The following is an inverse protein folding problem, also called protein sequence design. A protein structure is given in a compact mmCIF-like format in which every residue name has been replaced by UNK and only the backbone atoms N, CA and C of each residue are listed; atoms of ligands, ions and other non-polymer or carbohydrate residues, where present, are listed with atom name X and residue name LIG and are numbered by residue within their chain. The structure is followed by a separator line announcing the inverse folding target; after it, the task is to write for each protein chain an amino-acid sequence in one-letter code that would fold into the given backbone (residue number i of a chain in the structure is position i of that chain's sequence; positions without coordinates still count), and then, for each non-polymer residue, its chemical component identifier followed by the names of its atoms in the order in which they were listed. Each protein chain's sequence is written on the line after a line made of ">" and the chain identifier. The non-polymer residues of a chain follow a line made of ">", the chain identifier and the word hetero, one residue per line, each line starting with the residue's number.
data_IF_466138144045
#
_entry.id   IF_466138144045
#
_cell.length_a   1.000
_cell.length_b   1.000
_cell.length_c   1.000
_cell.angle_alpha   90.00
_cell.angle_beta   90.00
_cell.angle_gamma   90.00
#
_symmetry.space_group_name_H-M   'P 1'
#
loop_
_entity.id
_entity.type
_entity.pdbx_description
1 polymer ?
#
# COMPACT_ATOMS: atom_id res chain seq x y z
N UNK A 1 40.51 5.77 30.67
CA UNK A 1 39.12 5.38 30.60
C UNK A 1 38.44 5.33 29.56
N UNK A 2 38.36 4.28 28.84
CA UNK A 2 38.41 4.83 27.63
C UNK A 2 36.70 5.03 27.15
N UNK A 3 36.51 6.08 26.05
CA UNK A 3 35.16 6.67 25.54
C UNK A 3 35.87 7.03 24.12
N UNK A 4 35.29 5.49 23.42
CA UNK A 4 35.79 5.45 22.07
C UNK A 4 34.96 4.52 20.98
N UNK A 5 33.92 3.84 21.95
CA UNK A 5 33.13 2.31 21.32
C UNK A 5 31.71 2.77 21.16
N UNK A 6 31.20 4.03 20.76
CA UNK A 6 30.05 4.09 20.78
C UNK A 6 28.89 5.12 19.88
N UNK A 7 29.66 5.23 18.68
CA UNK A 7 29.26 6.33 17.85
C UNK A 7 29.58 5.64 16.27
N UNK A 8 28.61 4.51 16.45
CA UNK A 8 28.51 3.89 15.35
C UNK A 8 26.79 3.42 14.54
N UNK A 9 26.10 4.09 15.33
CA UNK A 9 24.25 3.56 15.58
C UNK A 9 23.55 4.83 15.40
N UNK A 10 23.15 5.13 14.47
CA UNK A 10 21.64 5.90 14.14
C UNK A 10 21.53 7.32 14.45
N UNK A 11 21.62 7.64 13.04
CA UNK A 11 20.29 9.00 12.66
C UNK A 11 19.97 8.80 11.26
N UNK A 12 18.59 8.08 11.72
CA UNK A 12 17.18 8.12 11.37
C UNK A 12 16.65 8.76 12.18
N UNK A 13 16.22 10.05 11.81
CA UNK A 13 15.74 10.72 13.23
C UNK A 13 13.87 10.56 13.02
N UNK A 14 13.88 10.06 14.15
CA UNK A 14 12.62 9.31 14.82
C UNK A 14 11.85 10.42 15.37
N UNK A 15 11.34 11.41 14.22
CA UNK A 15 10.20 12.19 14.37
C UNK A 15 8.93 11.81 13.39
N UNK A 16 7.95 11.20 14.30
CA UNK A 16 6.75 10.45 14.14
C UNK A 16 7.06 10.16 12.51
N UNK A 17 7.14 9.56 12.55
CA UNK A 17 7.37 7.94 10.96
C UNK A 17 5.86 7.87 10.57
N UNK A 18 4.26 8.23 11.16
CA UNK A 18 3.19 7.93 10.96
C UNK A 18 3.13 7.51 9.84
N UNK A 19 2.57 5.99 9.85
CA UNK A 19 2.91 5.28 8.72
C UNK A 19 2.71 5.31 7.49
N UNK A 20 3.20 6.08 6.86
CA UNK A 20 2.40 6.44 5.40
C UNK A 20 3.01 5.23 4.22
N UNK A 21 2.41 3.96 3.97
CA UNK A 21 2.52 3.29 3.46
C UNK A 21 2.92 4.85 2.14
N UNK A 22 3.94 4.41 1.33
CA UNK A 22 4.14 5.62 0.22
C UNK A 22 3.01 5.43 -1.28
N UNK A 23 1.90 6.32 -1.20
CA UNK A 23 1.43 6.72 -2.50
C UNK A 23 1.29 5.26 -3.05
N UNK A 24 -0.14 5.34 -2.99
CA UNK A 24 -0.57 4.27 -4.11
C UNK A 24 -2.07 4.69 -4.83
N UNK A 25 -1.80 6.61 -4.54
CA UNK A 25 -2.77 7.08 -5.45
C UNK A 25 -2.39 7.73 -6.48
N UNK A 26 -2.79 7.78 -7.72
CA UNK A 26 -1.81 8.54 -9.08
C UNK A 26 -2.63 9.93 -9.13
N UNK A 27 -2.19 10.78 -8.86
CA UNK A 27 -2.95 12.22 -8.91
C UNK A 27 -2.62 12.58 -10.28
N UNK A 28 -4.25 12.40 -10.90
CA UNK A 28 -4.15 13.64 -11.92
C UNK A 28 -5.79 14.10 -11.68
N UNK A 29 -5.17 15.71 -12.12
CA UNK A 29 -6.04 16.84 -10.89
C UNK A 29 -7.13 17.59 -11.39
N UNK A 30 -7.78 18.12 -10.99
CA UNK A 30 -8.80 19.00 -10.97
C UNK A 30 -10.21 18.97 -10.86
N UNK A 31 -10.96 19.22 -9.99
CA UNK A 31 -12.53 19.40 -10.01
C UNK A 31 -13.51 18.84 -10.17
N UNK A 32 -14.43 17.79 -9.65
CA UNK A 32 -15.26 17.43 -9.54
C UNK A 32 -15.76 16.62 -8.67
N UNK A 33 -17.12 16.91 -8.14
CA UNK A 33 -17.37 16.59 -6.60
C UNK A 33 -17.91 14.88 -6.42
N UNK A 34 -17.73 14.58 -5.64
CA UNK A 34 -17.08 13.12 -4.43
C UNK A 34 -18.48 12.07 -5.02
N UNK A 35 -18.29 10.96 -5.55
CA UNK A 35 -19.57 9.96 -5.96
C UNK A 35 -18.83 8.36 -5.40
N UNK A 36 -18.93 8.03 -4.61
CA UNK A 36 -18.66 6.75 -3.60
C UNK A 36 -18.18 5.59 -5.03
N UNK A 37 -17.16 5.20 -4.63
CA UNK A 37 -16.45 3.48 -5.41
C UNK A 37 -16.13 3.14 -3.97
N UNK A 38 -16.94 2.16 -3.47
CA UNK A 38 -16.64 0.95 -2.90
C UNK A 38 -16.04 -0.30 -3.91
N UNK A 39 -14.90 0.03 -3.60
CA UNK A 39 -14.33 -1.63 -4.26
C UNK A 39 -14.33 -3.05 -3.58
N UNK A 40 -14.81 -3.84 -4.53
CA UNK A 40 -15.38 -4.74 -3.63
C UNK A 40 -14.31 -6.10 -4.57
N UNK A 41 -13.18 -6.16 -3.58
CA UNK A 41 -12.27 -7.51 -3.91
C UNK A 41 -12.64 -8.76 -3.70
N UNK A 42 -13.52 -9.10 -4.82
CA UNK A 42 -14.06 -10.95 -4.53
C UNK A 42 -13.28 -11.86 -5.09
N UNK A 43 -13.17 -12.88 -4.10
CA UNK A 43 -12.71 -14.12 -4.45
C UNK A 43 -13.25 -14.69 -4.70
N UNK A 44 -12.79 -16.27 -6.21
CA UNK A 44 -13.19 -16.94 -6.69
C UNK A 44 -14.14 -17.84 -5.83
N UNK A 45 -14.78 -18.54 -6.87
CA UNK A 45 -16.32 -19.03 -6.15
C UNK A 45 -15.39 -20.35 -5.63
N UNK A 46 -16.66 -20.69 -4.52
CA UNK A 46 -16.67 -22.42 -3.79
C UNK A 46 -17.50 -23.26 -4.19
N UNK A 47 -17.24 -24.56 -4.79
CA UNK A 47 -17.85 -25.82 -4.92
C UNK A 47 -19.42 -25.67 -4.55
N UNK A 48 -20.48 -25.27 -5.52
CA UNK A 48 -21.78 -25.25 -4.58
C UNK A 48 -22.56 -23.75 -4.68
N UNK A 49 -21.68 -22.79 -4.30
CA UNK A 49 -21.70 -21.24 -4.14
C UNK A 49 -22.74 -20.67 -5.57
N UNK A 50 -23.57 -19.96 -5.32
CA UNK A 50 -24.79 -19.19 -6.82
C UNK A 50 -24.11 -18.40 -7.99
N UNK A 51 -22.38 -18.59 -7.75
CA UNK A 51 -21.37 -17.63 -8.73
C UNK A 51 -20.71 -18.71 -9.85
N UNK A 52 -20.84 -20.38 -9.05
CA UNK A 52 -20.20 -21.66 -9.79
C UNK A 52 -20.76 -21.81 -11.10
N UNK A 53 -21.94 -21.16 -11.26
CA UNK A 53 -22.30 -21.13 -12.60
C UNK A 53 -21.62 -20.28 -13.85
N UNK A 54 -21.35 -21.25 -15.08
CA UNK A 54 -20.79 -20.93 -16.20
C UNK A 54 -22.16 -19.88 -16.80
N UNK A 55 -21.71 -18.88 -16.96
CA UNK A 55 -22.82 -17.93 -17.65
C UNK A 55 -23.72 -18.72 -18.24
N UNK A 56 -24.94 -18.17 -17.95
CA UNK A 56 -26.26 -19.50 -18.51
C UNK A 56 -26.46 -18.72 -20.13
N UNK A 57 -26.27 -20.00 -20.51
CA UNK A 57 -26.89 -19.32 -22.24
C UNK A 57 -27.82 -18.77 -22.77
N UNK A 58 -27.56 -17.55 -23.39
CA UNK A 58 -29.17 -17.42 -23.22
C UNK A 58 -29.14 -16.03 -24.85
N UNK A 59 -30.44 -16.11 -25.06
CA UNK A 59 -29.97 -15.16 -26.30
C UNK A 59 -29.48 -13.49 -26.54
N UNK A 60 -28.88 -13.08 -27.09
CA UNK A 60 -27.97 -11.75 -26.64
C UNK A 60 -28.99 -10.66 -27.07
N UNK A 61 -29.73 -10.96 -28.22
CA UNK A 61 -30.50 -10.27 -28.77
C UNK A 61 -31.26 -9.75 -27.07
N UNK A 62 -32.21 -10.39 -26.23
CA UNK A 62 -32.82 -10.21 -25.00
C UNK A 62 -31.95 -8.61 -24.08
N UNK A 63 -30.99 -8.62 -24.44
CA UNK A 63 -29.78 -7.51 -23.80
C UNK A 63 -29.91 -5.90 -24.63
N UNK A 64 -29.30 -5.56 -23.98
CA UNK A 64 -29.15 -4.03 -24.51
C UNK A 64 -27.33 -4.23 -25.06
N UNK A 65 -27.55 -3.62 -26.61
CA UNK A 65 -26.26 -3.65 -26.61
C UNK A 65 -25.52 -2.64 -26.04
N UNK A 66 -24.01 -3.13 -26.02
CA UNK A 66 -22.93 -2.28 -25.55
C UNK A 66 -22.03 -2.12 -26.53
N UNK A 67 -21.35 -1.01 -26.61
CA UNK A 67 -20.49 -0.32 -27.75
C UNK A 67 -19.07 -1.43 -27.59
N UNK A 68 -18.56 -1.66 -28.59
CA UNK A 68 -16.91 -2.10 -28.43
C UNK A 68 -16.13 -1.36 -29.72
N UNK A 69 -15.56 -0.96 -29.12
CA UNK A 69 -14.81 0.65 -29.30
C UNK A 69 -14.12 0.17 -30.66
N UNK A 70 -13.50 -1.16 -30.74
CA UNK A 70 -12.65 -1.47 -31.38
C UNK A 70 -13.16 -2.83 -32.47
N UNK A 71 -14.66 -2.99 -32.70
CA UNK A 71 -15.60 -3.85 -33.16
C UNK A 71 -15.87 -4.97 -32.60
N UNK A 72 -16.76 -5.57 -32.86
CA UNK A 72 -17.81 -6.51 -32.41
C UNK A 72 -19.19 -6.71 -32.02
N UNK A 73 -19.47 -7.65 -31.74
CA UNK A 73 -20.98 -7.29 -31.04
C UNK A 73 -21.21 -7.70 -29.31
N UNK A 74 -21.45 -6.91 -28.78
CA UNK A 74 -21.81 -7.24 -27.44
C UNK A 74 -22.87 -6.62 -26.74
N UNK A 75 -23.16 -7.35 -25.29
CA UNK A 75 -24.13 -6.50 -24.83
C UNK A 75 -24.51 -6.85 -23.29
N UNK A 76 -25.01 -5.98 -22.62
CA UNK A 76 -24.97 -5.56 -21.39
C UNK A 76 -25.70 -6.73 -20.78
N UNK A 77 -25.02 -7.51 -19.69
CA UNK A 77 -25.38 -8.57 -19.11
C UNK A 77 -25.04 -8.71 -17.56
N UNK A 78 -26.26 -8.47 -17.06
CA UNK A 78 -26.14 -8.66 -15.19
C UNK A 78 -25.47 -9.24 -14.90
N UNK A 79 -24.14 -8.96 -13.82
CA UNK A 79 -23.43 -9.75 -13.44
C UNK A 79 -23.35 -10.02 -12.49
N UNK A 80 -25.21 -10.64 -11.85
CA UNK A 80 -25.18 -11.32 -11.27
C UNK A 80 -25.10 -12.74 -11.61
N UNK A 81 -24.54 -13.67 -11.14
CA UNK A 81 -24.18 -15.23 -11.79
C UNK A 81 -23.13 -14.85 -12.75
N UNK A 82 -22.36 -13.99 -12.80
CA UNK A 82 -21.50 -14.03 -13.68
C UNK A 82 -20.21 -14.17 -13.03
N UNK A 83 -19.14 -15.41 -13.38
CA UNK A 83 -18.28 -15.82 -12.55
C UNK A 83 -17.01 -14.30 -12.45
N UNK A 84 -16.57 -13.93 -11.65
CA UNK A 84 -15.73 -12.72 -11.10
C UNK A 84 -14.68 -12.76 -12.00
N UNK A 85 -13.82 -13.47 -12.30
CA UNK A 85 -12.66 -13.64 -12.93
C UNK A 85 -13.12 -13.10 -14.60
N UNK A 86 -14.35 -13.47 -15.06
CA UNK A 86 -14.89 -12.75 -16.59
C UNK A 86 -15.69 -11.80 -16.10
N UNK A 87 -16.14 -11.21 -15.37
CA UNK A 87 -15.96 -9.70 -14.93
C UNK A 87 -14.78 -8.75 -14.71
N UNK A 88 -14.02 -9.32 -13.97
CA UNK A 88 -12.72 -8.10 -13.95
C UNK A 88 -11.94 -8.30 -15.40
N UNK A 89 -12.40 -8.79 -16.64
CA UNK A 89 -12.64 -8.75 -18.08
C UNK A 89 -12.81 -7.78 -18.65
N UNK A 90 -14.21 -7.57 -18.30
CA UNK A 90 -15.32 -6.97 -19.69
C UNK A 90 -15.50 -5.41 -18.85
N UNK A 91 -15.89 -4.49 -19.68
CA UNK A 91 -15.98 -3.45 -19.50
C UNK A 91 -17.40 -2.93 -18.87
N UNK A 92 -17.49 -2.27 -17.79
CA UNK A 92 -18.97 -1.94 -17.15
C UNK A 92 -19.96 -1.01 -18.50
N UNK A 93 -21.16 -1.34 -18.40
CA UNK A 93 -22.25 -1.00 -18.99
C UNK A 93 -22.84 0.37 -18.83
N UNK A 94 -22.64 1.30 -19.60
CA UNK A 94 -23.17 2.60 -19.21
C UNK A 94 -25.23 2.85 -18.67
N UNK A 95 -25.77 1.88 -19.25
CA UNK A 95 -27.09 2.08 -18.74
C UNK A 95 -27.48 0.45 -18.25
N UNK A 96 -27.95 0.38 -16.84
CA UNK A 96 -29.15 -0.58 -16.57
C UNK A 96 -27.88 -1.34 -15.31
N UNK A 97 -26.84 -1.35 -15.46
CA UNK A 97 -25.98 -2.28 -14.75
C UNK A 97 -25.66 -3.45 -15.09
N UNK A 98 -24.12 -3.80 -15.48
CA UNK A 98 -23.97 -4.72 -16.13
C UNK A 98 -22.72 -4.78 -16.51
N UNK A 99 -22.09 -6.28 -17.22
CA UNK A 99 -20.99 -5.87 -17.77
C UNK A 99 -21.07 -5.89 -19.38
N UNK A 100 -20.34 -5.75 -20.44
CA UNK A 100 -20.28 -5.66 -21.95
C UNK A 100 -19.70 -6.87 -21.82
N UNK A 101 -20.53 -8.08 -22.46
CA UNK A 101 -20.23 -9.16 -23.00
C UNK A 101 -20.31 -9.49 -23.98
N UNK A 102 -19.40 -10.01 -25.08
CA UNK A 102 -19.75 -10.50 -26.17
C UNK A 102 -20.83 -11.42 -26.71
N UNK A 103 -21.56 -11.50 -28.09
CA UNK A 103 -22.74 -12.01 -27.79
C UNK A 103 -22.20 -13.46 -27.85
N UNK A 104 -21.42 -14.01 -28.63
CA UNK A 104 -20.80 -15.21 -28.41
C UNK A 104 -20.74 -15.96 -27.13
N UNK A 105 -20.33 -15.29 -26.00
CA UNK A 105 -19.94 -15.67 -24.90
C UNK A 105 -21.48 -15.78 -24.19
N UNK A 106 -22.13 -14.74 -24.48
CA UNK A 106 -23.41 -15.16 -24.23
C UNK A 106 -24.34 -16.11 -24.63
N UNK A 107 -24.06 -16.44 -26.14
CA UNK A 107 -24.68 -17.30 -26.55
C UNK A 107 -24.25 -19.07 -26.14
N UNK A 108 -22.80 -19.07 -25.85
CA UNK A 108 -21.84 -20.35 -25.45
C UNK A 108 -22.17 -20.84 -23.73
N UNK A 109 -22.82 -19.71 -23.06
CA UNK A 109 -22.67 -19.38 -22.11
C UNK A 109 -21.35 -19.47 -20.65
N UNK A 110 -20.52 -18.36 -21.74
CA UNK A 110 -19.42 -18.14 -21.09
C UNK A 110 -17.78 -19.63 -21.79
N UNK A 111 -17.98 -20.16 -22.40
CA UNK A 111 -16.92 -21.37 -22.92
C UNK A 111 -16.52 -20.98 -24.33
N UNK A 112 -15.18 -20.03 -24.75
CA UNK A 112 -15.35 -19.89 -26.04
C UNK A 112 -15.12 -20.89 -27.00
N UNK A 113 -15.38 -21.09 -28.30
CA UNK A 113 -14.50 -21.85 -29.21
C UNK A 113 -13.13 -22.42 -28.84
N UNK A 114 -13.08 -23.45 -29.48
CA UNK A 114 -11.36 -23.61 -29.08
C UNK A 114 -10.75 -22.94 -30.60
N UNK A 115 -8.97 -22.78 -30.40
CA UNK A 115 -8.72 -22.55 -31.71
C UNK A 115 -7.28 -23.18 -31.86
N UNK A 116 -6.50 -23.01 -32.64
CA UNK A 116 -5.30 -23.05 -33.06
C UNK A 116 -4.34 -21.76 -32.98
N UNK A 117 -3.41 -21.26 -32.40
CA UNK A 117 -2.78 -20.25 -32.84
C UNK A 117 -1.10 -20.56 -33.18
N UNK A 118 -0.71 -19.88 -33.76
CA UNK A 118 0.65 -19.96 -33.88
C UNK A 118 1.60 -20.08 -32.92
N UNK A 119 1.17 -20.23 -31.56
CA UNK A 119 1.90 -19.98 -30.27
C UNK A 119 1.35 -21.55 -29.74
N UNK A 120 0.53 -22.07 -30.16
CA UNK A 120 -0.02 -23.65 -29.21
C UNK A 120 -1.54 -23.14 -29.83
N UNK A 121 -2.15 -24.37 -28.76
CA UNK A 121 -3.79 -24.48 -28.36
C UNK A 121 -4.22 -22.65 -27.68
N UNK A 122 -5.53 -22.49 -27.86
CA UNK A 122 -6.03 -21.00 -27.70
C UNK A 122 -7.42 -21.24 -27.87
N UNK A 123 -8.16 -20.04 -27.23
CA UNK A 123 -9.35 -20.10 -27.53
C UNK A 123 -9.98 -18.52 -28.18
N UNK A 124 -10.46 -18.67 -29.08
CA UNK A 124 -11.91 -17.61 -29.53
C UNK A 124 -12.23 -16.28 -28.46
N UNK A 125 -11.61 -15.40 -28.63
CA UNK A 125 -11.77 -14.46 -27.60
C UNK A 125 -12.29 -13.15 -28.65
N UNK A 126 -12.88 -12.12 -28.70
CA UNK A 126 -13.48 -11.17 -28.54
C UNK A 126 -12.89 -10.47 -28.71
N UNK A 127 -12.39 -9.62 -29.74
CA UNK A 127 -11.86 -7.96 -29.85
C UNK A 127 -12.62 -7.00 -29.21
N UNK A 128 -13.63 -7.25 -28.43
CA UNK A 128 -14.64 -6.33 -27.61
C UNK A 128 -13.44 -6.25 -26.07
N UNK A 129 -12.59 -7.98 -25.62
CA UNK A 129 -12.01 -7.53 -24.40
C UNK A 129 -10.83 -6.44 -24.60
N UNK A 130 -10.91 -5.44 -24.01
CA UNK A 130 -9.73 -4.47 -23.99
C UNK A 130 -7.97 -5.12 -24.30
N UNK A 131 -8.10 -6.33 -23.07
CA UNK A 131 -6.41 -7.22 -23.55
C UNK A 131 -6.59 -7.68 -24.90
N UNK A 132 -7.80 -8.43 -25.16
CA UNK A 132 -7.62 -8.75 -27.10
C UNK A 132 -7.16 -7.72 -28.05
N UNK A 133 -8.11 -6.72 -27.54
CA UNK A 133 -7.79 -5.42 -28.38
C UNK A 133 -7.06 -5.10 -28.68
N UNK A 134 -5.71 -5.13 -27.62
CA UNK A 134 -5.25 -4.63 -27.37
C UNK A 134 -3.60 -5.06 -28.01
N UNK A 135 -4.04 -6.67 -28.21
CA UNK A 135 -3.50 -7.24 -28.67
C UNK A 135 -3.29 -8.13 -30.32
N UNK A 136 -4.49 -7.25 -30.87
CA UNK A 136 -4.75 -7.65 -32.13
C UNK A 136 -4.12 -7.67 -33.27
N UNK A 137 -3.07 -7.11 -33.34
CA UNK A 137 -1.85 -6.90 -34.11
C UNK A 137 -1.34 -8.28 -34.02
N UNK A 138 -0.97 -8.75 -32.88
CA UNK A 138 -0.14 -10.23 -32.74
C UNK A 138 -0.98 -11.50 -32.93
N UNK A 139 -2.49 -11.59 -32.46
CA UNK A 139 -3.32 -12.28 -32.68
C UNK A 139 -4.03 -12.55 -34.05
N UNK A 140 -3.33 -14.20 -34.46
CA UNK A 140 -4.44 -14.37 -35.78
C UNK A 140 -5.64 -14.88 -34.87
N UNK A 141 -6.53 -15.19 -36.13
CA UNK A 141 -7.50 -15.92 -36.08
C UNK A 141 -7.69 -16.94 -35.99
N UNK A 142 -6.50 -17.75 -35.95
CA UNK A 142 -6.24 -19.51 -35.26
C UNK A 142 -6.21 -20.26 -36.80
N UNK A 143 -6.00 -21.18 -37.11
CA UNK A 143 -5.20 -21.89 -38.23
C UNK A 143 -6.67 -21.87 -38.60
N UNK A 144 -6.56 -21.51 -40.24
CA UNK A 144 -7.94 -21.72 -41.26
C UNK A 144 -9.13 -20.30 -40.73
N UNK A 145 -8.62 -19.50 -40.35
CA UNK A 145 -9.63 -18.46 -39.55
C UNK A 145 -10.77 -19.45 -38.45
N UNK A 146 -10.15 -20.24 -37.41
CA UNK A 146 -11.33 -20.59 -36.69
C UNK A 146 -12.10 -19.70 -35.84
N UNK A 147 -11.71 -18.57 -35.52
CA UNK A 147 -12.70 -17.53 -34.81
C UNK A 147 -12.97 -16.76 -35.84
N UNK A 148 -13.77 -15.95 -35.72
CA UNK A 148 -14.93 -15.17 -35.90
C UNK A 148 -13.96 -13.30 -36.34
N UNK A 149 -14.78 -12.84 -37.52
CA UNK A 149 -14.06 -12.13 -37.90
C UNK A 149 -13.90 -10.41 -37.12
N UNK A 150 -14.31 -10.80 -35.59
CA UNK A 150 -14.49 -9.66 -34.67
C UNK A 150 -14.03 -10.62 -33.61
N UNK A 151 -13.09 -12.04 -33.07
CA UNK A 151 -12.23 -12.57 -32.71
C UNK A 151 -10.98 -12.79 -32.84
N UNK A 152 -10.16 -13.02 -31.99
CA UNK A 152 -8.76 -13.79 -31.78
C UNK A 152 -8.36 -14.82 -31.20
N UNK A 153 -7.64 -15.65 -32.04
CA UNK A 153 -7.24 -16.62 -30.70
C UNK A 153 -5.97 -16.61 -30.04
N UNK A 154 -6.53 -16.75 -28.48
CA UNK A 154 -5.66 -16.05 -27.30
C UNK A 154 -5.29 -17.26 -27.00
N UNK A 155 -3.64 -17.72 -27.43
CA UNK A 155 -3.01 -18.99 -26.33
C UNK A 155 -3.61 -19.06 -25.28
N UNK A 156 -3.51 -20.81 -24.92
CA UNK A 156 -3.36 -20.65 -23.63
C UNK A 156 -2.37 -20.36 -22.71
N UNK A 157 -1.02 -19.90 -23.10
CA UNK A 157 0.19 -19.78 -22.47
C UNK A 157 0.63 -18.67 -23.01
N UNK A 158 0.65 -17.75 -22.25
CA UNK A 158 1.42 -16.06 -22.74
C UNK A 158 2.92 -16.37 -23.25
N UNK A 159 3.27 -16.19 -24.91
CA UNK A 159 4.05 -16.67 -25.88
C UNK A 159 5.55 -15.67 -25.18
N UNK A 160 5.46 -14.40 -24.63
CA UNK A 160 6.30 -13.57 -24.28
C UNK A 160 6.93 -13.39 -22.64
N UNK A 161 6.13 -14.33 -21.84
CA UNK A 161 6.20 -15.02 -20.33
C UNK A 161 6.07 -16.09 -20.01
N UNK A 162 5.71 -17.16 -20.62
CA UNK A 162 5.48 -18.88 -20.43
C UNK A 162 4.66 -19.19 -19.52
N UNK A 163 3.49 -18.23 -19.11
CA UNK A 163 2.50 -17.71 -17.77
C UNK A 163 1.38 -18.21 -18.70
N UNK A 164 0.63 -19.13 -17.78
CA UNK A 164 -0.71 -19.19 -18.30
C UNK A 164 -1.70 -18.08 -18.26
N UNK A 165 -2.38 -18.24 -19.43
CA UNK A 165 -2.97 -16.48 -19.63
C UNK A 165 -4.60 -16.82 -19.09
N UNK A 166 -5.13 -17.97 -18.72
CA UNK A 166 -6.67 -18.56 -17.83
C UNK A 166 -7.51 -18.89 -19.09
N UNK A 167 -7.36 -18.11 -20.52
CA UNK A 167 -8.65 -18.22 -21.31
C UNK A 167 -8.73 -19.70 -21.58
N UNK A 168 -8.26 -20.96 -21.76
CA UNK A 168 -8.51 -22.25 -21.94
C UNK A 168 -8.86 -23.11 -20.55
N UNK A 169 -9.08 -22.07 -19.37
CA UNK A 169 -9.78 -22.85 -18.61
C UNK A 169 -11.02 -22.05 -17.98
N UNK A 170 -11.28 -21.10 -18.85
CA UNK A 170 -12.92 -20.69 -19.03
C UNK A 170 -14.01 -21.90 -19.33
N UNK A 171 -14.37 -21.66 -19.17
CA UNK A 171 -16.17 -23.38 -18.90
C UNK A 171 -15.62 -24.27 -18.37
N UNK A 172 -14.43 -25.11 -18.47
CA UNK A 172 -14.20 -26.05 -17.18
C UNK A 172 -14.97 -26.13 -15.97
N UNK A 173 -16.04 -26.99 -15.72
CA UNK A 173 -16.57 -27.08 -14.38
C UNK A 173 -15.49 -27.54 -13.55
N UNK A 174 -15.54 -27.35 -12.24
CA UNK A 174 -14.45 -28.10 -10.94
C UNK A 174 -14.73 -29.18 -10.78
N UNK A 175 -15.02 -30.35 -11.91
CA UNK A 175 -15.83 -31.61 -11.97
C UNK A 175 -14.41 -32.43 -11.87
N UNK A 176 -13.13 -32.34 -12.11
CA UNK A 176 -12.28 -33.36 -11.85
C UNK A 176 -11.01 -33.49 -11.06
N UNK A 177 -11.21 -31.98 -10.41
CA UNK A 177 -10.82 -32.66 -9.37
C UNK A 177 -11.13 -32.53 -7.69
N UNK A 178 -12.23 -33.82 -8.10
CA UNK A 178 -13.09 -34.20 -6.36
C UNK A 178 -12.90 -35.76 -6.60
N UNK A 179 -12.39 -36.52 -7.78
CA UNK A 179 -12.31 -37.94 -7.55
C UNK A 179 -10.76 -38.49 -8.07
N UNK A 180 -9.68 -38.27 -7.12
CA UNK A 180 -8.10 -38.78 -7.38
C UNK A 180 -7.55 -38.97 -5.92
N UNK A 181 -7.76 -39.69 -5.02
CA UNK A 181 -6.63 -40.42 -4.19
C UNK A 181 -5.70 -39.53 -3.08
N UNK A 182 -6.54 -39.48 -1.73
CA UNK A 182 -5.87 -39.42 -0.62
C UNK A 182 -4.22 -38.93 -0.41
N UNK A 183 -4.52 -37.43 0.10
CA UNK A 183 -3.01 -36.78 0.29
C UNK A 183 -3.21 -35.57 0.81
N UNK A 184 -3.83 -35.34 1.99
CA UNK A 184 -3.71 -33.85 2.43
C UNK A 184 -3.84 -32.84 1.66
N UNK A 185 -5.44 -32.57 0.96
CA UNK A 185 -5.54 -30.93 0.45
C UNK A 185 -7.23 -30.48 1.01
N UNK A 186 -6.68 -29.28 2.07
CA UNK A 186 -7.27 -27.97 2.41
C UNK A 186 -8.33 -27.84 1.42
N UNK A 187 -9.59 -28.22 2.21
CA UNK A 187 -10.90 -27.72 1.32
C UNK A 187 -10.96 -26.41 0.71
N UNK A 188 -11.18 -26.01 -0.07
CA UNK A 188 -11.86 -24.55 -0.42
C UNK A 188 -12.83 -23.60 0.57
N UNK A 189 -11.84 -23.17 1.73
CA UNK A 189 -13.12 -22.59 2.67
C UNK A 189 -13.89 -21.08 2.20
N UNK A 190 -14.42 -21.45 2.45
CA UNK A 190 -15.84 -20.57 2.31
C UNK A 190 -14.74 -18.90 1.92
N UNK A 191 -15.46 -18.03 1.31
CA UNK A 191 -14.57 -16.11 1.35
C UNK A 191 -14.76 -16.09 2.93
N UNK A 192 -13.15 -16.03 3.03
CA UNK A 192 -13.19 -15.60 4.82
C UNK A 192 -13.90 -14.04 5.02
N UNK A 193 -14.69 -14.37 5.94
CA UNK A 193 -15.13 -13.17 6.42
C UNK A 193 -14.11 -12.06 7.07
N UNK A 194 -14.79 -10.68 6.98
CA UNK A 194 -13.62 -9.69 7.27
C UNK A 194 -15.07 -9.45 8.80
N UNK A 195 -14.16 -9.24 9.65
CA UNK A 195 -13.20 -9.88 10.37
C UNK A 195 -13.30 -11.76 10.46
N UNK A 196 -11.87 -11.88 9.91
CA UNK A 196 -12.38 -13.37 10.61
C UNK A 196 -12.16 -13.55 11.96
N UNK A 197 -13.07 -14.50 12.66
CA UNK A 197 -13.22 -14.67 13.62
C UNK A 197 -13.27 -16.21 14.36
N UNK A 198 -13.40 -17.22 12.89
CA UNK A 198 -12.51 -18.65 12.99
C UNK A 198 -11.14 -19.06 13.36
N UNK A 199 -11.47 -20.42 13.52
CA UNK A 199 -10.26 -21.08 14.14
C UNK A 199 -9.28 -20.38 13.34
N UNK A 200 -7.62 -20.67 13.84
CA UNK A 200 -6.73 -20.20 12.99
C UNK A 200 -6.54 -21.09 11.44
N UNK A 201 -6.18 -20.87 10.14
CA UNK A 201 -6.69 -21.53 9.18
C UNK A 201 -5.24 -21.79 8.93
N UNK A 202 -4.01 -21.40 9.31
CA UNK A 202 -2.54 -21.08 9.18
C UNK A 202 -2.13 -21.89 10.65
N UNK A 203 -1.12 -22.74 10.59
CA UNK A 203 -0.90 -23.43 11.63
C UNK A 203 0.95 -22.72 11.94
N UNK A 204 0.67 -21.21 12.58
CA UNK A 204 1.54 -20.47 12.62
C UNK A 204 3.13 -20.97 13.55
N UNK A 205 3.15 -22.46 14.78
CA UNK A 205 3.81 -22.55 14.65
C UNK A 205 4.71 -23.71 14.17
N UNK A 206 3.98 -24.01 13.04
CA UNK A 206 5.05 -24.65 12.37
C UNK A 206 5.92 -24.15 11.16
N UNK A 207 5.68 -23.11 11.27
CA UNK A 207 6.74 -21.84 10.44
C UNK A 207 7.85 -21.11 11.27
N UNK A 208 9.33 -20.76 10.35
CA UNK A 208 10.00 -20.28 11.48
C UNK A 208 9.75 -19.04 12.22
N UNK A 209 10.32 -18.93 12.98
CA UNK A 209 9.91 -17.63 13.77
C UNK A 209 10.86 -16.57 13.16
N UNK A 210 10.59 -15.31 13.10
CA UNK A 210 11.03 -14.24 12.69
C UNK A 210 11.19 -12.89 13.42
N UNK A 211 10.84 -13.12 15.16
CA UNK A 211 10.77 -11.91 16.17
C UNK A 211 9.48 -12.45 16.61
N UNK A 212 9.33 -11.62 17.68
CA UNK A 212 8.34 -11.93 18.92
C UNK A 212 7.00 -11.60 18.09
N UNK A 213 5.64 -12.73 18.14
CA UNK A 213 4.69 -12.76 17.62
C UNK A 213 4.57 -12.56 16.09
N UNK A 214 5.35 -12.96 15.08
CA UNK A 214 6.14 -13.25 13.93
C UNK A 214 6.60 -14.19 13.53
N UNK A 215 6.17 -14.85 12.33
CA UNK A 215 6.85 -15.91 11.60
C UNK A 215 7.21 -15.96 10.02
N UNK A 216 8.01 -16.63 9.32
CA UNK A 216 8.59 -16.26 8.06
C UNK A 216 6.94 -17.08 7.07
N UNK A 217 7.00 -16.27 5.94
CA UNK A 217 6.18 -16.92 5.00
C UNK A 217 6.90 -16.71 3.84
N UNK A 218 6.40 -17.55 3.29
CA UNK A 218 6.86 -17.66 1.67
C UNK A 218 6.12 -16.70 1.06
N UNK A 219 7.19 -15.89 0.01
CA UNK A 219 6.94 -14.39 -0.83
C UNK A 219 5.69 -14.55 -1.35
N UNK A 220 5.75 -15.71 -1.89
CA UNK A 220 4.92 -16.04 -2.91
C UNK A 220 3.28 -16.15 -2.70
N UNK A 221 3.22 -16.24 -1.28
CA UNK A 221 1.77 -15.89 -0.35
C UNK A 221 1.46 -14.90 -0.07
N UNK A 222 2.19 -13.73 -0.02
CA UNK A 222 2.24 -12.65 0.37
C UNK A 222 1.69 -11.15 -1.12
N UNK A 223 0.47 -10.82 -0.92
CA UNK A 223 -0.25 -9.99 -1.44
C UNK A 223 1.16 -8.97 -2.12
N UNK A 224 0.89 -8.57 -3.22
CA UNK A 224 2.31 -7.81 -3.79
C UNK A 224 2.36 -6.14 -3.20
N UNK A 225 1.19 -5.67 -2.87
CA UNK A 225 1.25 -4.45 -2.51
C UNK A 225 1.48 -4.33 -0.84
N UNK A 226 1.35 -5.56 -0.43
CA UNK A 226 1.67 -6.16 0.97
C UNK A 226 3.86 -6.56 1.53
N UNK A 227 3.91 -7.13 0.32
CA UNK A 227 4.96 -7.26 0.26
C UNK A 227 6.38 -6.44 0.76
N UNK A 228 6.64 -5.06 0.15
CA UNK A 228 7.30 -4.14 0.70
C UNK A 228 6.96 -3.80 2.01
N UNK A 229 6.39 -3.96 2.78
CA UNK A 229 6.01 -3.58 4.19
C UNK A 229 6.40 -4.60 4.70
N UNK A 230 7.01 -6.02 4.47
CA UNK A 230 7.39 -6.68 5.21
C UNK A 230 9.10 -6.91 5.68
N UNK A 231 9.29 -6.91 6.86
CA UNK A 231 10.72 -7.64 6.71
C UNK A 231 11.34 -8.65 5.67
N UNK A 232 12.65 -9.12 5.77
CA UNK A 232 12.97 -10.40 4.67
C UNK A 232 13.24 -10.99 5.70
N UNK A 233 13.51 -12.59 5.87
CA UNK A 233 13.59 -13.56 6.80
C UNK A 233 14.27 -14.71 6.09
N UNK A 234 14.48 -15.57 6.42
CA UNK A 234 15.79 -16.96 5.47
C UNK A 234 14.82 -17.26 4.50
N UNK A 235 13.18 -17.72 5.01
CA UNK A 235 12.32 -18.25 3.97
C UNK A 235 11.13 -17.53 3.01
N UNK A 236 11.79 -16.47 3.61
CA UNK A 236 10.71 -14.92 2.89
C UNK A 236 10.38 -13.69 3.54
N UNK A 237 8.94 -13.58 3.71
CA UNK A 237 8.80 -12.19 4.32
C UNK A 237 7.99 -12.44 5.82
N UNK A 238 8.85 -11.64 6.47
CA UNK A 238 8.01 -11.70 8.45
C UNK A 238 6.94 -10.85 8.72
N UNK A 239 5.91 -12.07 8.49
CA UNK A 239 4.56 -11.28 8.95
C UNK A 239 4.26 -11.56 10.23
N UNK A 240 3.11 -11.15 11.15
CA UNK A 240 2.44 -11.29 12.32
C UNK A 240 2.06 -12.40 12.07
N UNK A 241 2.37 -13.21 13.90
CA UNK A 241 1.14 -14.41 13.71
C UNK A 241 -0.45 -14.19 13.22
N UNK A 242 -1.02 -13.27 13.88
CA UNK A 242 -2.32 -12.92 13.80
C UNK A 242 -2.51 -13.16 12.52
N UNK A 243 -1.89 -12.61 11.68
CA UNK A 243 -2.42 -12.15 10.19
C UNK A 243 -2.12 -13.13 9.49
N UNK A 244 -0.93 -14.04 9.88
CA UNK A 244 -1.12 -15.51 9.16
C UNK A 244 -1.78 -16.29 9.97
N UNK A 245 -2.63 -16.21 11.21
CA UNK A 245 -3.13 -16.98 11.65
C UNK A 245 -4.60 -16.87 10.68
N UNK A 246 -4.99 -16.04 10.72
CA UNK A 246 -6.29 -15.52 10.28
C UNK A 246 -6.36 -15.17 8.40
N UNK A 247 -5.26 -15.86 7.97
CA UNK A 247 -5.30 -15.65 6.23
C UNK A 247 -5.37 -14.72 5.29
N UNK A 248 -4.77 -13.37 6.47
CA UNK A 248 -4.66 -12.21 5.57
C UNK A 248 -5.47 -11.08 5.88
N UNK A 249 -6.67 -11.91 6.81
CA UNK A 249 -8.20 -11.19 7.49
C UNK A 249 -8.35 -10.99 8.61
N UNK A 250 -6.75 -10.44 9.14
CA UNK A 250 -7.15 -10.06 10.63
C UNK A 250 -7.63 -8.73 10.87
N UNK A 251 -8.64 -8.72 11.70
CA UNK A 251 -9.07 -6.70 12.17
C UNK A 251 -8.10 -6.53 12.97
N UNK A 252 -7.43 -5.69 13.24
CA UNK A 252 -6.08 -5.21 14.37
C UNK A 252 -7.47 -4.77 15.92
N UNK A 253 -7.15 -4.76 16.67
CA UNK A 253 -7.83 -4.10 17.82
C UNK A 253 -7.51 -2.79 17.84
N UNK A 254 -8.82 -2.03 17.60
CA UNK A 254 -9.24 -0.30 18.38
C UNK A 254 -8.46 -0.01 19.33
N UNK A 255 -7.50 1.02 19.54
CA UNK A 255 -6.88 1.56 20.32
C UNK A 255 -6.75 2.88 20.43
N UNK A 256 -5.83 3.62 21.03
CA UNK A 256 -5.59 5.07 20.94
C UNK A 256 -4.29 5.51 20.80
N UNK A 257 -4.05 6.27 20.07
CA UNK A 257 -2.33 6.61 19.48
C UNK A 257 -2.52 7.82 20.31
N UNK A 258 -1.08 8.30 19.68
CA UNK A 258 -0.43 10.04 20.19
C UNK A 258 -1.67 11.08 20.09
N UNK A 259 -2.09 12.15 20.93
CA UNK A 259 -3.15 12.48 20.72
C UNK A 259 -4.62 12.20 20.89
N UNK A 260 -4.32 10.76 21.37
CA UNK A 260 -6.04 10.24 21.49
C UNK A 260 -6.37 9.69 20.55
N UNK A 261 -5.83 9.63 19.53
CA UNK A 261 -6.09 9.43 18.03
C UNK A 261 -6.97 8.17 18.08
N UNK A 262 -7.69 7.99 17.25
CA UNK A 262 -8.17 6.69 16.73
C UNK A 262 -7.10 5.95 15.87
N UNK A 263 -6.49 4.26 16.07
CA UNK A 263 -5.37 3.94 15.54
C UNK A 263 -5.77 1.89 15.87
N UNK A 264 -4.90 1.72 14.80
CA UNK A 264 -4.82 0.11 15.12
C UNK A 264 -3.96 -0.41 15.73
N UNK A 265 -3.90 -1.82 16.57
CA UNK A 265 -2.81 -2.27 17.19
C UNK A 265 -1.82 -3.02 16.05
N UNK A 266 -0.79 -2.60 15.58
CA UNK A 266 0.12 -3.43 14.51
C UNK A 266 1.19 -3.63 15.48
N UNK A 267 1.51 -4.81 14.58
CA UNK A 267 2.80 -5.84 15.56
C UNK A 267 4.06 -5.00 15.33
N UNK A 268 5.21 -4.90 16.27
CA UNK A 268 6.34 -4.37 15.95
C UNK A 268 7.49 -4.70 14.64
N UNK A 269 6.87 -6.15 14.50
CA UNK A 269 8.02 -7.16 13.64
C UNK A 269 7.68 -6.28 12.04
N UNK A 270 6.67 -5.44 11.96
CA UNK A 270 6.50 -4.47 10.78
C UNK A 270 8.05 -3.92 10.93
N UNK A 271 8.57 -3.03 10.05
CA UNK A 271 9.84 -2.45 9.98
C UNK A 271 9.48 -0.89 10.56
N UNK A 272 7.99 -0.36 9.75
CA UNK A 272 7.39 1.08 10.02
C UNK A 272 7.29 1.33 11.72
N UNK A 273 6.54 -0.29 11.79
CA UNK A 273 6.18 -0.12 13.77
C UNK A 273 7.28 0.15 13.99
N UNK A 274 8.36 -0.65 13.79
CA UNK A 274 9.26 -1.13 14.72
C UNK A 274 9.97 0.21 15.00
N UNK A 275 10.61 1.32 13.92
CA UNK A 275 11.20 2.33 13.77
C UNK A 275 10.61 3.44 14.59
N UNK A 276 9.32 3.07 15.24
CA UNK A 276 8.33 4.25 15.95
C UNK A 276 8.21 3.40 17.27
N UNK A 277 8.90 2.56 18.01
CA UNK A 277 8.11 1.64 18.79
C UNK A 277 7.96 2.37 20.59
N UNK A 278 9.24 2.88 19.86
CA UNK A 278 9.22 3.81 21.50
C UNK A 278 8.51 5.23 21.76
N UNK A 279 7.74 5.54 20.35
CA UNK A 279 7.08 7.10 20.31
C UNK A 279 5.57 6.61 20.24
N UNK A 280 5.00 5.00 19.70
CA UNK A 280 3.73 4.77 19.83
C UNK A 280 3.48 4.31 21.08
N UNK A 281 2.22 4.51 21.58
CA UNK A 281 1.49 4.00 22.78
C UNK A 281 1.55 2.40 22.28
N UNK A 282 1.70 1.74 23.42
CA UNK A 282 0.81 0.43 23.13
C UNK A 282 -0.77 0.48 23.71
N UNK A 283 -1.25 1.64 24.23
CA UNK A 283 -2.27 1.40 25.32
C UNK A 283 -3.58 0.50 24.37
N UNK A 284 -3.67 -0.80 25.38
CA UNK A 284 -4.56 -1.33 24.95
C UNK A 284 -4.40 -2.67 23.56
N UNK A 285 -2.70 -2.56 23.17
CA UNK A 285 -2.49 -3.70 22.15
C UNK A 285 -1.66 -4.30 23.23
N UNK A 286 -1.18 -5.67 22.63
CA UNK A 286 -0.17 -6.57 23.35
C UNK A 286 1.08 -6.03 23.18
N UNK A 287 2.22 -6.61 23.92
CA UNK A 287 3.36 -5.95 24.28
C UNK A 287 4.43 -5.74 22.81
N UNK A 288 3.89 -6.98 21.86
CA UNK A 288 4.67 -6.50 20.68
C UNK A 288 3.66 -5.83 19.67
N UNK A 289 2.99 -5.16 20.10
CA UNK A 289 2.26 -4.29 19.30
C UNK A 289 2.08 -2.81 19.75
N UNK A 290 2.05 -1.86 18.95
CA UNK A 290 1.60 -0.38 19.03
C UNK A 290 0.96 -0.04 18.67
N UNK A 291 0.00 0.85 19.15
CA UNK A 291 -1.21 1.75 18.31
C UNK A 291 -0.84 2.74 17.55
N UNK A 292 -0.24 2.46 16.17
CA UNK A 292 -0.67 2.84 15.31
C UNK A 292 -1.27 3.95 14.81
N UNK A 293 -1.30 5.39 14.71
CA UNK A 293 -3.29 6.06 14.36
C UNK A 293 -3.70 5.80 13.32
N UNK A 294 -4.78 5.95 12.88
CA UNK A 294 -5.41 5.61 11.49
C UNK A 294 -4.80 6.88 9.78
N UNK A 295 -4.62 7.96 10.79
CA UNK A 295 -4.03 9.47 10.37
C UNK A 295 -2.61 9.33 10.79
N UNK A 296 -1.91 10.26 9.93
CA UNK A 296 -0.56 10.94 10.31
C UNK A 296 -0.50 11.81 11.05
N UNK A 297 -0.40 12.39 12.43
CA UNK A 297 -0.68 13.59 12.96
C UNK A 297 0.43 14.65 12.56
N UNK A 298 1.36 14.08 11.75
CA UNK A 298 1.92 15.51 11.15
C UNK A 298 1.23 16.23 10.38
N UNK A 299 0.70 15.66 9.18
CA UNK A 299 0.08 16.37 7.91
C UNK A 299 -1.47 15.64 8.01
N UNK A 300 -1.91 14.88 8.38
CA UNK A 300 -3.60 14.22 8.28
C UNK A 300 -3.36 13.74 7.77
N UNK A 301 -2.32 12.91 7.20
CA UNK A 301 -2.88 11.84 5.71
C UNK A 301 -2.77 10.34 6.58
N UNK A 302 -3.92 9.45 5.61
CA UNK A 302 -3.78 8.09 5.93
C UNK A 302 -2.60 7.84 6.26
N UNK A 303 -2.48 6.87 7.60
CA UNK A 303 -1.43 5.54 7.54
C UNK A 303 -1.12 4.47 6.83
N UNK A 304 -2.67 4.18 6.83
CA UNK A 304 -2.96 2.55 6.26
C UNK A 304 -3.37 1.44 7.47
N UNK A 305 -2.96 1.82 8.52
CA UNK A 305 -3.56 1.25 10.14
C UNK A 305 -4.51 0.92 10.14
N UNK A 306 -5.39 1.26 9.28
CA UNK A 306 -7.12 1.24 9.87
C UNK A 306 -7.61 0.76 8.25
N UNK A 307 -6.69 0.54 7.29
CA UNK A 307 -7.52 0.07 5.95
C UNK A 307 -6.49 -1.70 6.27
N UNK A 308 -5.89 -1.90 7.01
CA UNK A 308 -4.89 -3.29 6.80
C UNK A 308 -6.18 -4.69 6.23
N UNK A 309 -7.00 -4.65 6.25
CA UNK A 309 -8.29 -5.29 5.91
C UNK A 309 -9.60 -4.66 5.09
N UNK A 310 -10.18 -5.21 3.85
CA UNK A 310 -11.33 -4.61 3.02
C UNK A 310 -12.44 -4.44 3.96
N UNK A 311 -12.48 -5.00 5.51
CA UNK A 311 -13.76 -4.35 6.43
C UNK A 311 -13.45 -3.48 7.56
N UNK A 312 -11.91 -3.25 7.49
CA UNK A 312 -11.70 -1.92 8.46
C UNK A 312 -11.73 -0.17 7.59
N UNK A 313 -11.96 0.26 8.96
CA UNK A 313 -11.85 1.64 8.20
C UNK A 313 -11.97 2.74 9.49
N UNK A 314 -11.14 4.24 9.16
CA UNK A 314 -11.41 5.06 10.16
C UNK A 314 -12.31 5.42 10.87
N UNK A 315 -13.35 5.31 11.54
CA UNK A 315 -14.27 6.12 12.15
C UNK A 315 -13.96 7.21 12.76
N UNK A 316 -13.29 8.01 13.47
CA UNK A 316 -12.71 9.13 13.52
C UNK A 316 -12.08 9.83 12.58
N UNK A 317 -12.36 11.43 12.74
CA UNK A 317 -11.32 12.04 11.69
C UNK A 317 -9.95 12.29 11.65
N UNK A 318 -9.30 12.97 11.02
CA UNK A 318 -7.67 13.02 11.13
C UNK A 318 -7.36 14.25 12.65
N UNK A 319 -6.53 13.52 13.70
CA UNK A 319 -6.22 14.58 14.73
C UNK A 319 -4.96 15.23 14.26
N UNK A 320 -4.63 16.29 13.65
CA UNK A 320 -3.28 16.73 13.31
C UNK A 320 -2.46 17.33 14.35
N UNK A 321 -1.16 17.81 14.53
CA UNK A 321 -0.47 18.31 15.59
C UNK A 321 -0.85 20.10 15.17
N UNK A 322 -1.42 20.76 16.23
CA UNK A 322 -1.42 21.65 16.13
C UNK A 322 -0.25 22.77 15.13
N UNK A 323 -0.68 23.60 14.94
CA UNK A 323 0.51 24.54 14.38
C UNK A 323 1.10 25.42 15.00
N UNK A 324 2.62 25.98 15.01
CA UNK A 324 2.99 26.50 15.28
C UNK A 324 4.01 27.40 14.90
N UNK A 325 5.36 28.55 15.34
CA UNK A 325 6.29 28.56 14.34
C UNK A 325 5.57 29.97 13.41
N UNK A 326 4.53 30.98 13.76
CA UNK A 326 4.20 31.08 13.11
C UNK A 326 5.05 32.82 12.42
N UNK A 327 4.97 32.76 11.17
CA UNK A 327 5.94 33.88 10.16
C UNK A 327 5.06 34.64 9.65
N UNK A 328 4.74 35.80 9.86
CA UNK A 328 3.54 36.62 9.10
C UNK A 328 2.50 35.82 9.13
N UNK A 329 1.79 35.45 7.73
CA UNK A 329 0.39 34.48 7.64
C UNK A 329 0.68 32.72 7.64
N UNK A 330 2.07 32.69 7.25
CA UNK A 330 2.61 31.19 7.26
C UNK A 330 3.22 30.43 8.68
N UNK A 331 2.32 29.42 8.81
CA UNK A 331 3.04 28.30 10.18
C UNK A 331 3.66 27.69 9.39
N UNK A 332 4.91 27.20 10.24
CA UNK A 332 5.86 26.52 10.05
C UNK A 332 6.99 25.26 10.54
N UNK A 333 5.76 25.47 11.61
CA UNK A 333 6.15 24.16 12.76
C UNK A 333 4.98 23.68 13.63
N UNK A 334 4.80 22.52 14.23
CA UNK A 334 3.98 21.77 14.50
C UNK A 334 4.25 21.37 16.04
N UNK A 335 3.01 21.45 17.21
CA UNK A 335 3.08 21.40 18.17
C UNK A 335 3.06 19.92 18.64
N UNK A 336 4.44 19.26 19.00
CA UNK A 336 4.38 17.93 19.06
C UNK A 336 4.60 17.52 20.63
N UNK A 337 3.99 16.86 20.86
CA UNK A 337 4.00 16.35 22.69
C UNK A 337 5.60 16.14 23.08
N UNK A 338 6.52 16.59 23.55
CA UNK A 338 8.35 16.85 23.97
C UNK A 338 8.22 15.11 24.59
N UNK A 339 7.30 14.25 24.93
CA UNK A 339 7.55 12.69 25.52
C UNK A 339 8.02 12.18 23.84
N UNK A 340 7.04 12.43 22.71
CA UNK A 340 7.52 11.64 21.50
C UNK A 340 8.75 11.96 20.64
N UNK A 341 10.02 13.29 21.42
CA UNK A 341 10.37 13.78 20.91
C UNK A 341 11.72 13.52 21.42
N UNK A 342 12.82 12.74 20.69
CA UNK A 342 14.18 12.50 21.09
C UNK A 342 14.97 13.34 22.16
N UNK A 343 15.48 12.97 23.16
CA UNK A 343 15.91 13.49 23.72
C UNK A 343 16.96 14.74 23.40
N UNK A 344 17.95 14.04 21.96
CA UNK A 344 18.77 15.32 21.21
C UNK A 344 18.52 16.30 20.87
N UNK A 345 16.89 16.09 20.40
CA UNK A 345 16.38 17.11 19.47
C UNK A 345 15.52 18.35 20.23
N UNK A 346 15.26 18.28 21.58
CA UNK A 346 14.44 18.80 22.68
C UNK A 346 15.26 20.31 22.73
N UNK A 347 16.61 19.76 23.03
CA UNK A 347 17.50 21.27 23.27
C UNK A 347 17.65 22.20 22.39
N UNK A 348 17.30 22.11 21.03
CA UNK A 348 17.04 22.86 19.89
C UNK A 348 14.79 23.25 20.04
N UNK A 349 14.48 23.24 19.98
CA UNK A 349 12.98 22.99 20.16
C UNK A 349 12.41 23.84 21.37
N UNK A 350 11.72 25.19 21.12
CA UNK A 350 11.02 25.53 22.78
C UNK A 350 9.51 25.13 22.08
N UNK A 351 8.47 26.17 23.11
CA UNK A 351 7.21 25.49 23.25
C UNK A 351 6.58 26.94 22.41
N UNK A 352 7.47 27.67 21.42
CA UNK A 352 6.70 29.03 20.96
C UNK A 352 5.35 27.99 20.60
N UNK A 353 4.33 29.05 20.72
CA UNK A 353 2.90 29.03 19.92
C UNK A 353 2.00 27.61 20.32
N UNK A 354 2.71 27.19 20.90
CA UNK A 354 2.14 25.52 21.24
C UNK A 354 1.52 26.25 22.93
N UNK A 355 -0.07 25.30 22.76
CA UNK A 355 -1.01 25.86 23.97
C UNK A 355 -0.86 24.80 24.71
N UNK A 356 -0.82 23.70 24.42
CA UNK A 356 -0.49 22.30 25.11
C UNK A 356 0.93 22.13 26.14
N UNK A 357 0.89 22.03 27.49
CA UNK A 357 2.05 21.87 28.11
C UNK A 357 3.18 20.98 28.00
N UNK A 358 3.69 21.38 27.69
CA UNK A 358 5.10 20.34 27.63
C UNK A 358 4.96 19.70 25.92
N UNK A 359 4.02 20.27 24.70
CA UNK A 359 4.38 20.19 23.06
C UNK A 359 5.98 21.06 23.61
N UNK A 360 6.50 20.55 22.23
CA UNK A 360 7.92 21.51 21.73
C UNK A 360 7.08 21.97 19.95
N UNK A 361 7.68 23.07 19.17
CA UNK A 361 7.25 22.94 18.34
C UNK A 361 8.19 22.72 17.17
N UNK A 362 7.84 22.08 16.36
CA UNK A 362 8.59 21.05 15.90
C UNK A 362 8.57 21.66 14.07
N UNK A 363 10.07 21.69 13.55
CA UNK A 363 9.46 22.16 11.88
C UNK A 363 8.32 21.38 11.40
N UNK A 364 7.68 21.55 10.56
CA UNK A 364 6.79 20.94 9.63
C UNK A 364 7.21 19.87 8.92
N UNK A 365 8.80 20.25 8.58
CA UNK A 365 9.90 19.28 7.18
C UNK A 365 10.40 18.26 8.28
N UNK A 366 10.43 18.53 9.51
CA UNK A 366 10.90 17.29 10.28
C UNK A 366 9.70 16.46 10.89
N UNK A 367 8.83 17.07 10.89
CA UNK A 367 7.46 16.10 11.73
C UNK A 367 6.85 14.91 10.00
N UNK A 368 7.46 15.20 9.24
CA UNK A 368 7.68 14.24 7.48
C UNK A 368 8.15 13.39 7.51
N UNK A 369 7.34 12.07 7.32
CA UNK A 369 8.58 10.83 7.19
C UNK A 369 9.50 11.22 6.20
N UNK A 370 10.52 10.80 6.42
CA UNK A 370 11.83 10.38 5.39
C UNK A 370 12.31 11.72 4.97
N UNK A 371 12.20 13.29 5.80
CA UNK A 371 12.52 14.32 5.41
C UNK A 371 14.06 14.46 5.52
N UNK A 372 15.04 14.74 4.39
CA UNK A 372 16.39 14.64 4.06
C UNK A 372 16.24 16.13 3.60
N UNK A 373 16.84 16.91 4.86
CA UNK A 373 17.14 18.45 4.54
C UNK A 373 18.31 18.93 3.13
N UNK A 374 17.58 19.69 2.49
CA UNK A 374 18.82 20.10 1.48
C UNK A 374 20.12 20.39 2.12
N UNK A 375 20.91 20.09 1.13
CA UNK A 375 22.43 20.71 1.25
C UNK A 375 22.57 22.30 0.82
N UNK A 376 23.79 22.66 1.53
CA UNK A 376 23.90 24.27 1.66
C UNK A 376 25.60 24.30 1.36
N UNK A 377 25.56 25.74 1.23
CA UNK A 377 26.62 26.27 1.28
C UNK A 377 26.63 27.96 1.62
N UNK A 378 27.20 28.26 3.04
CA UNK A 378 27.24 29.65 3.64
C UNK A 378 28.59 30.21 3.85
N UNK A 379 28.64 31.26 4.16
CA UNK A 379 29.53 31.80 4.21
C UNK A 379 29.52 32.85 5.94
N UNK A 380 30.05 31.93 6.94
CA UNK A 380 29.99 33.10 8.40
C UNK A 380 31.50 33.61 9.06
N UNK A 381 30.88 35.02 9.50
CA UNK A 381 32.12 35.67 9.99
C UNK A 381 32.88 34.79 10.92
N UNK A 382 32.60 34.05 11.89
CA UNK A 382 33.05 33.37 12.38
C UNK A 382 34.16 32.09 12.10
N UNK A 383 32.94 31.72 10.93
CA UNK A 383 32.99 29.65 10.53
C UNK A 383 33.81 29.94 8.87
N UNK A 384 34.18 31.34 8.53
CA UNK A 384 34.66 30.86 7.18
C UNK A 384 33.68 30.39 6.27
N UNK A 385 33.61 29.64 4.89
CA UNK A 385 32.73 29.08 4.29
C UNK A 385 32.71 27.98 4.70
N UNK A 386 31.68 27.23 4.88
CA UNK A 386 31.64 26.15 5.20
C UNK A 386 30.20 25.36 4.50
N UNK A 387 29.92 24.24 4.00
CA UNK A 387 28.72 23.12 4.16
C UNK A 387 27.81 22.99 4.70
N UNK A 388 26.59 22.71 4.77
CA UNK A 388 25.74 22.46 5.70
C UNK A 388 24.45 21.37 5.03
N UNK A 389 23.23 21.79 5.95
CA UNK A 389 22.17 21.53 5.35
C UNK A 389 21.33 22.88 5.65
N UNK A 390 20.04 22.52 5.13
CA UNK A 390 19.17 24.06 5.18
C UNK A 390 18.14 23.19 6.62
N UNK A 391 18.15 24.00 7.81
CA UNK A 391 17.06 23.57 8.63
C UNK A 391 16.13 24.79 8.62
N UNK A 392 14.76 24.51 9.26
CA UNK A 392 14.00 25.91 9.13
C UNK A 392 14.30 27.10 10.32
N UNK A 393 14.31 28.41 10.38
CA UNK A 393 14.65 29.09 11.03
C UNK A 393 13.58 29.03 12.60
N UNK A 394 12.91 28.11 12.44
CA UNK A 394 11.98 27.64 14.13
C UNK A 394 12.44 27.02 14.93
N UNK A 395 13.98 26.50 14.28
CA UNK A 395 14.71 25.93 15.25
C UNK A 395 15.39 26.85 16.67
N UNK A 396 15.62 26.73 17.70
CA UNK A 396 16.44 27.32 18.51
C UNK A 396 18.23 26.87 18.18
N UNK A 397 18.86 27.86 18.10
CA UNK A 397 20.27 27.32 17.16
C UNK A 397 20.96 28.00 18.27
N UNK A 398 20.64 28.52 19.29
CA UNK A 398 21.12 29.23 20.43
C UNK A 398 21.64 30.72 19.98
N UNK A 399 22.44 31.24 21.01
CA UNK A 399 23.01 32.50 20.66
C UNK A 399 24.12 32.86 19.58
N UNK A 400 25.12 31.35 20.05
CA UNK A 400 26.28 31.39 18.86
C UNK A 400 25.48 30.97 17.86
N UNK A 401 24.69 29.80 17.55
CA UNK A 401 24.16 29.57 16.37
C UNK A 401 23.48 30.79 15.42
N UNK A 402 22.82 32.14 16.28
CA UNK A 402 22.43 32.93 15.62
C UNK A 402 23.10 33.86 14.76
N UNK A 403 24.03 33.57 14.81
CA UNK A 403 25.45 34.67 14.86
C UNK A 403 26.40 34.22 13.80
N UNK A 404 27.04 32.70 13.99
CA UNK A 404 27.86 32.04 13.27
C UNK A 404 26.88 31.23 11.93
N UNK A 405 26.09 31.37 11.87
CA UNK A 405 24.97 30.43 10.92
C UNK A 405 24.54 31.28 9.96
N UNK A 406 24.58 31.82 8.64
CA UNK A 406 23.98 32.22 7.68
C UNK A 406 22.95 31.58 7.19
N UNK A 407 21.62 32.48 6.39
CA UNK A 407 20.97 31.69 5.10
C UNK A 407 21.90 31.07 4.18
N UNK A 408 22.94 31.65 3.44
CA UNK A 408 23.69 30.79 2.45
C UNK A 408 22.48 30.60 1.53
N UNK A 409 22.99 29.75 0.85
CA UNK A 409 22.42 28.85 -0.81
C UNK A 409 20.62 28.49 -0.08
N UNK A 410 20.09 28.67 1.02
CA UNK A 410 19.16 27.92 1.64
C UNK A 410 17.93 28.80 1.39
N UNK A 411 16.75 28.12 1.20
CA UNK A 411 15.14 28.91 0.85
C UNK A 411 15.09 30.08 2.12
N UNK A 412 14.31 30.79 1.41
CA UNK A 412 13.53 31.67 2.33
C UNK A 412 13.62 31.07 3.55
N UNK A 413 13.55 31.53 5.05
CA UNK A 413 13.23 31.22 6.59
C UNK A 413 14.04 29.63 6.49
N UNK A 414 15.22 29.48 5.97
CA UNK A 414 15.88 28.70 6.45
C UNK A 414 17.18 29.03 6.72
N UNK A 415 17.90 28.42 7.62
CA UNK A 415 19.96 28.73 7.78
C UNK A 415 20.39 27.35 7.44
N UNK A 416 21.30 27.62 6.99
CA UNK A 416 22.78 26.53 6.35
C UNK A 416 23.40 26.05 7.54
N UNK A 417 22.77 25.54 8.59
CA UNK A 417 23.16 24.58 9.67
C UNK A 417 24.96 23.47 8.81
N UNK A 418 26.21 24.21 9.67
CA UNK A 418 27.19 23.51 9.82
C UNK A 418 27.03 22.05 9.99
N UNK A 419 27.47 20.96 9.36
CA UNK A 419 27.44 19.62 9.21
C UNK A 419 28.96 19.32 10.06
N UNK A 420 29.56 20.62 10.51
CA UNK A 420 30.95 20.13 10.94
C UNK A 420 31.32 20.90 11.87
N UNK A 421 31.75 21.02 12.84
CA UNK A 421 32.35 22.42 14.41
C UNK A 421 33.20 21.67 14.74
N UNK A 422 34.36 22.49 14.82
CA UNK A 422 35.74 22.24 15.22
C UNK A 422 36.39 20.68 14.81
N UNK A 423 36.09 20.25 13.43
CA UNK A 423 36.34 19.14 13.31
C UNK A 423 35.61 17.76 13.59
N UNK A 424 34.47 18.08 14.08
CA UNK A 424 33.76 17.16 14.47
C UNK A 424 31.99 17.52 14.14
N UNK A 425 31.53 15.99 13.68
CA UNK A 425 30.10 15.95 13.01
C UNK A 425 29.40 17.07 13.49
N UNK A 426 28.21 17.08 13.08
CA UNK A 426 26.98 17.63 14.40
C UNK A 426 25.74 16.79 14.48
N UNK A 427 25.93 15.89 13.74
CA UNK A 427 24.64 15.22 14.07
C UNK A 427 23.63 15.12 13.77
N UNK A 428 23.45 16.52 12.83
CA UNK A 428 22.26 16.68 12.09
C UNK A 428 21.92 16.21 10.92
N UNK A 429 20.70 15.72 10.57
CA UNK A 429 19.93 14.61 9.66
C UNK A 429 20.91 15.04 7.79
N UNK A 430 20.79 14.54 7.36
CA UNK A 430 21.51 14.81 6.25
C UNK A 430 23.04 15.43 5.82
N UNK A 431 23.70 15.56 7.01
CA UNK A 431 25.22 15.38 7.18
C UNK A 431 25.51 13.93 6.70
N UNK A 432 26.23 13.74 5.56
CA UNK A 432 26.75 13.21 5.38
C UNK A 432 28.27 12.60 6.78
N UNK A 433 28.64 11.64 7.17
CA UNK A 433 30.34 11.98 7.33
C UNK A 433 31.20 11.63 6.31
N UNK A 434 31.63 12.09 5.49
CA UNK A 434 32.51 12.42 4.50
C UNK A 434 33.72 11.61 5.49
N UNK A 435 33.18 10.19 5.00
CA UNK A 435 34.96 9.51 5.41
C UNK A 435 36.40 9.37 4.75
#
# INVERSE_FOLDING_TARGET
>A
MTYEKALTAWVTGALLVACSVTDIGGTDGVGAPARDAGTTTQGGPACGAPGDKSLAPADPEAYPKCACEKGGAARCVPVAGMPQALRDQLSACQEGGGACVPDDLVKSGGVPATCQSSFGEGRCMSVCLPQVADNADLLDRGKGNACDAGQRCVPCTDPTKGTPTGVCDLGKAAKEACEADGGVTAAPSAPLACPYVGPPLVDVSKLPSCGDGARCVDAKLVPANVAPQLAKCETGLCAPEKTIAAGGMFLPKTCRSVRNAEGRCSSVSLPAVAAQKDILPVDGCDASERCVPCFAPGDGKPTGACATVPCDAPKEPAVAFPECCKKGTTNRGKCVPGATIPASMKERLDDRDCKEPGDLCVPSALVSVGFVPPKCTASGAILGNYKGVCLSDCLDFGFFGGIAINQGTCPEFERCAPCERNGQPTGLPGCEVSK
#
